data_IF_957039834955
#
_entry.id   IF_957039834955
#
_cell.length_a   1.000
_cell.length_b   1.000
_cell.length_c   1.000
_cell.angle_alpha   90.00
_cell.angle_beta   90.00
_cell.angle_gamma   90.00
#
_symmetry.space_group_name_H-M   'P 1'
#
loop_
_entity.id
_entity.type
_entity.pdbx_description
1 polymer ?
#
# COMPACT_ATOMS: atom_id res chain seq x y z
N UNK A 1 -17.72 -2.79 6.00
CA UNK A 1 -17.11 -3.03 7.08
C UNK A 1 -17.46 -2.85 8.58
N UNK A 2 -18.01 -1.02 9.04
CA UNK A 2 -18.66 -0.91 10.23
C UNK A 2 -19.71 -1.75 10.73
N UNK A 3 -20.43 -2.29 10.19
CA UNK A 3 -21.27 -3.06 10.78
C UNK A 3 -21.06 -4.43 11.17
N UNK A 4 -20.10 -4.77 10.52
CA UNK A 4 -19.54 -6.51 10.70
C UNK A 4 -18.53 -6.18 12.12
N UNK A 5 -18.09 -5.01 12.39
CA UNK A 5 -17.38 -4.59 13.23
C UNK A 5 -18.59 -4.86 14.56
N UNK A 6 -19.01 -3.23 14.62
CA UNK A 6 -20.61 -3.52 15.54
C UNK A 6 -20.99 -4.82 15.65
N UNK A 7 -21.26 -5.78 14.41
CA UNK A 7 -21.88 -7.16 15.38
C UNK A 7 -20.96 -8.08 16.43
N UNK A 8 -19.47 -7.75 16.06
CA UNK A 8 -18.75 -8.70 16.70
C UNK A 8 -18.81 -8.08 18.16
N UNK A 9 -19.09 -7.02 18.43
CA UNK A 9 -19.30 -6.16 19.85
C UNK A 9 -20.56 -7.32 20.44
N UNK A 10 -21.63 -7.51 19.70
CA UNK A 10 -23.06 -8.51 20.43
C UNK A 10 -22.34 -9.43 20.56
N UNK A 11 -21.06 -10.37 20.06
CA UNK A 11 -20.92 -11.61 20.44
C UNK A 11 -19.77 -11.91 21.28
N UNK A 12 -19.40 -11.08 21.51
CA UNK A 12 -18.50 -10.91 22.95
C UNK A 12 -18.58 -12.04 24.13
N UNK A 13 -20.07 -12.07 24.76
CA UNK A 13 -20.57 -13.26 25.71
C UNK A 13 -20.74 -14.19 25.09
N UNK A 14 -20.32 -14.75 23.66
CA UNK A 14 -21.17 -16.12 23.07
C UNK A 14 -19.76 -16.41 22.23
N UNK A 15 -18.90 -16.01 22.10
CA UNK A 15 -18.06 -16.63 21.17
C UNK A 15 -16.58 -16.29 22.02
N UNK A 16 -15.20 -17.46 22.11
CA UNK A 16 -13.92 -17.30 22.49
C UNK A 16 -13.13 -15.59 21.93
N UNK A 17 -12.72 -14.85 23.06
CA UNK A 17 -11.94 -13.93 22.60
C UNK A 17 -11.06 -13.56 21.55
N UNK A 18 -10.25 -14.90 21.74
CA UNK A 18 -9.06 -14.96 20.66
C UNK A 18 -9.52 -14.90 19.09
N UNK A 19 -11.27 -15.71 19.13
CA UNK A 19 -11.84 -15.55 17.45
C UNK A 19 -12.15 -14.30 17.07
N UNK A 20 -13.01 -13.48 17.94
CA UNK A 20 -13.40 -12.10 17.80
C UNK A 20 -11.90 -11.73 17.79
N UNK A 21 -11.01 -11.03 18.15
CA UNK A 21 -9.35 -10.65 17.83
C UNK A 21 -9.46 -10.87 16.71
N UNK A 22 -8.86 -12.26 16.17
CA UNK A 22 -8.86 -12.93 14.88
C UNK A 22 -9.39 -12.12 14.05
N UNK A 23 -10.73 -12.17 14.35
CA UNK A 23 -11.76 -11.15 12.88
C UNK A 23 -11.70 -9.85 12.92
N UNK A 24 -11.60 -9.01 14.26
CA UNK A 24 -11.18 -7.91 14.02
C UNK A 24 -9.83 -7.51 13.57
N UNK A 25 -9.07 -7.92 13.76
CA UNK A 25 -7.83 -8.18 12.92
C UNK A 25 -7.58 -8.21 11.74
N UNK A 26 -8.64 -9.34 11.10
CA UNK A 26 -9.11 -9.70 9.88
C UNK A 26 -9.77 -9.01 8.70
N UNK A 27 -10.15 -7.89 9.68
CA UNK A 27 -11.46 -6.40 9.17
C UNK A 27 -10.49 -5.55 8.64
N UNK A 28 -9.52 -5.36 9.90
CA UNK A 28 -8.15 -4.38 9.49
C UNK A 28 -8.56 -3.16 9.97
N UNK A 29 -9.81 -2.77 9.69
CA UNK A 29 -10.12 -1.03 10.10
C UNK A 29 -9.20 -0.47 10.55
N UNK A 30 -8.65 0.70 9.87
CA UNK A 30 -7.33 1.75 10.33
C UNK A 30 -8.47 3.01 10.09
N UNK A 31 -8.11 4.00 10.65
CA UNK A 31 -8.49 5.14 10.41
C UNK A 31 -7.20 5.96 10.86
N UNK A 32 -6.87 6.98 9.70
CA UNK A 32 -5.72 8.04 8.87
C UNK A 32 -5.89 8.71 8.40
N UNK A 33 -5.05 9.57 7.66
CA UNK A 33 -4.69 10.56 7.10
C UNK A 33 -4.44 10.05 5.43
N UNK A 34 -5.67 10.73 4.52
CA UNK A 34 -4.52 10.51 3.01
C UNK A 34 -4.08 12.45 2.55
N UNK A 35 -3.43 12.20 1.81
CA UNK A 35 -2.54 13.13 1.31
C UNK A 35 -2.01 13.31 0.19
N UNK A 36 -1.76 14.10 -0.48
CA UNK A 36 -0.55 14.41 -2.05
C UNK A 36 0.51 14.78 -1.33
N UNK A 37 1.61 14.13 -1.96
CA UNK A 37 2.92 14.17 -2.49
C UNK A 37 3.33 15.25 -3.50
N UNK A 38 3.42 16.08 -3.84
CA UNK A 38 3.51 16.97 -5.38
C UNK A 38 5.36 16.44 -5.88
N UNK A 39 5.26 16.65 -6.93
CA UNK A 39 5.94 15.87 -7.71
C UNK A 39 6.32 17.10 -7.91
N UNK A 40 7.94 17.50 -8.11
CA UNK A 40 8.93 18.43 -8.29
C UNK A 40 8.73 18.78 -9.81
N UNK A 41 8.76 20.07 -10.34
CA UNK A 41 8.23 20.50 -11.82
C UNK A 41 9.13 19.90 -12.54
N UNK A 42 10.48 19.24 -12.94
CA UNK A 42 11.68 19.18 -13.21
C UNK A 42 11.21 17.55 -13.15
N UNK A 43 10.96 17.18 -12.66
CA UNK A 43 10.16 15.78 -12.66
C UNK A 43 9.12 14.85 -13.25
N UNK A 44 8.45 16.38 -13.57
CA UNK A 44 6.87 15.55 -14.07
C UNK A 44 7.19 15.17 -15.43
N UNK A 45 8.10 15.65 -16.48
CA UNK A 45 8.16 14.79 -17.87
C UNK A 45 8.58 13.50 -17.61
N UNK A 46 9.00 12.81 -16.08
CA UNK A 46 9.36 11.72 -15.96
C UNK A 46 8.35 10.79 -15.48
N UNK A 47 7.57 11.44 -14.98
CA UNK A 47 6.01 11.00 -14.04
C UNK A 47 5.55 11.09 -15.22
N UNK A 48 4.93 11.04 -16.61
CA UNK A 48 4.34 10.95 -17.49
C UNK A 48 3.34 12.33 -16.90
N UNK A 49 3.32 13.20 -16.28
CA UNK A 49 2.67 14.13 -15.90
C UNK A 49 1.86 14.32 -14.73
N UNK A 50 2.05 13.22 -14.20
CA UNK A 50 1.48 13.15 -12.62
C UNK A 50 2.25 13.70 -11.96
N UNK A 51 1.12 14.96 -11.29
CA UNK A 51 1.65 15.94 -10.60
C UNK A 51 1.55 15.94 -8.79
N UNK A 52 1.19 14.63 -8.32
CA UNK A 52 1.21 14.41 -6.94
C UNK A 52 0.78 13.04 -6.63
N UNK A 53 1.36 12.60 -5.82
CA UNK A 53 1.19 10.84 -5.27
C UNK A 53 0.11 10.43 -3.97
N UNK A 54 -0.93 10.24 -4.24
CA UNK A 54 -1.75 10.16 -3.21
C UNK A 54 -1.30 8.87 -2.45
N UNK A 55 -1.42 9.63 -1.08
CA UNK A 55 -0.62 8.46 0.01
C UNK A 55 -1.28 8.33 1.43
N UNK A 56 -1.99 7.19 1.89
CA UNK A 56 -2.63 7.29 3.34
C UNK A 56 -1.37 7.03 4.38
N UNK A 57 -1.75 7.12 5.29
CA UNK A 57 -0.76 6.70 6.73
C UNK A 57 -2.07 6.47 8.14
N UNK A 58 -1.87 5.80 8.83
CA UNK A 58 -2.35 6.03 10.06
C UNK A 58 -1.18 6.54 11.35
N UNK A 59 -0.08 7.27 10.54
CA UNK A 59 0.63 7.89 11.22
C UNK A 59 1.14 9.32 10.79
N UNK A 60 -0.07 10.22 11.14
CA UNK A 60 0.09 11.74 10.59
C UNK A 60 1.16 12.29 10.97
N UNK A 61 1.67 11.78 12.66
CA UNK A 61 2.23 12.46 13.06
C UNK A 61 3.67 12.95 12.44
N UNK A 62 4.08 11.60 11.96
CA UNK A 62 5.71 11.25 11.51
C UNK A 62 5.66 11.97 9.66
N UNK A 63 5.16 12.68 9.58
CA UNK A 63 5.02 13.25 8.10
C UNK A 63 6.54 14.05 7.79
N UNK A 64 6.68 14.70 8.66
CA UNK A 64 7.89 15.23 8.61
C UNK A 64 9.67 14.82 8.96
N UNK A 65 8.69 13.32 8.66
CA UNK A 65 10.23 12.34 8.68
C UNK A 65 10.43 11.79 7.61
N UNK A 66 9.57 11.95 6.34
CA UNK A 66 9.31 10.73 5.18
C UNK A 66 10.71 11.34 4.32
N UNK A 67 11.35 10.36 4.02
CA UNK A 67 12.28 10.35 3.44
C UNK A 67 12.20 9.64 2.00
N UNK A 68 11.20 8.74 2.04
CA UNK A 68 11.00 8.57 0.66
C UNK A 68 9.73 7.79 0.63
N UNK A 69 9.21 7.45 -0.67
CA UNK A 69 7.88 7.15 -1.19
C UNK A 69 8.27 5.74 -1.83
N UNK A 70 7.38 4.49 -0.92
CA UNK A 70 7.49 3.07 -1.66
C UNK A 70 6.48 3.33 -2.46
N UNK A 71 6.06 2.64 -3.97
CA UNK A 71 5.06 2.43 -4.81
C UNK A 71 5.03 1.08 -5.36
N UNK A 72 3.55 0.96 -5.46
CA UNK A 72 3.60 -0.48 -5.85
C UNK A 72 3.57 -0.71 -7.48
N UNK A 73 4.47 -1.71 -8.02
CA UNK A 73 4.72 -1.98 -9.32
C UNK A 73 3.52 -1.87 -10.23
N UNK A 74 2.29 -2.21 -9.99
CA UNK A 74 1.31 -1.91 -10.87
C UNK A 74 0.59 -0.26 -10.91
N UNK A 75 1.54 0.38 -10.08
CA UNK A 75 1.01 1.91 -10.06
C UNK A 75 1.19 2.96 -11.67
N UNK A 76 0.49 3.75 -12.05
CA UNK A 76 0.83 4.21 -12.90
C UNK A 76 1.92 4.88 -13.59
N UNK A 77 2.76 5.47 -12.58
CA UNK A 77 4.34 6.03 -12.75
C UNK A 77 5.42 5.10 -12.64
N UNK A 78 5.11 3.87 -12.32
CA UNK A 78 5.89 2.70 -12.65
C UNK A 78 6.45 2.23 -14.16
N UNK A 79 5.08 2.47 -14.88
CA UNK A 79 4.76 2.02 -16.33
C UNK A 79 6.11 3.05 -17.24
N UNK A 80 6.69 4.13 -16.62
CA UNK A 80 7.02 5.16 -17.02
C UNK A 80 8.43 5.39 -16.53
N UNK A 81 8.92 5.38 -15.12
CA UNK A 81 10.00 4.98 -14.34
C UNK A 81 10.83 3.77 -15.08
N UNK A 82 10.17 2.68 -15.33
CA UNK A 82 10.89 1.16 -16.14
C UNK A 82 11.58 1.59 -17.16
N UNK A 83 11.09 2.70 -17.78
CA UNK A 83 12.07 2.94 -19.13
C UNK A 83 13.74 3.86 -18.34
N UNK A 84 13.58 4.13 -17.45
CA UNK A 84 14.96 5.25 -17.12
C UNK A 84 15.38 4.57 -16.39
N UNK A 85 15.38 3.37 -15.85
CA UNK A 85 16.27 2.38 -15.07
C UNK A 85 16.82 1.57 -15.56
N UNK A 86 17.71 0.52 -15.01
CA UNK A 86 18.82 -0.47 -15.73
C UNK A 86 17.91 -1.40 -16.15
N UNK A 87 18.17 -2.35 -17.35
CA UNK A 87 17.72 -3.56 -17.90
C UNK A 87 17.35 -4.14 -16.97
N UNK A 88 17.93 -4.98 -16.15
CA UNK A 88 18.20 -5.49 -15.15
C UNK A 88 16.98 -5.22 -14.09
N UNK A 89 16.89 -3.99 -13.11
CA UNK A 89 16.01 -3.52 -12.41
C UNK A 89 14.25 -3.57 -13.72
N UNK A 90 14.34 -3.43 -14.72
CA UNK A 90 13.54 -3.13 -15.88
C UNK A 90 12.89 -4.32 -15.88
N UNK A 91 13.93 -5.64 -15.81
CA UNK A 91 13.14 -7.36 -15.78
C UNK A 91 12.70 -7.94 -14.87
N UNK A 92 13.27 -6.99 -13.60
CA UNK A 92 12.59 -7.38 -12.50
C UNK A 92 11.56 -6.74 -11.84
N UNK A 93 11.41 -5.94 -12.51
CA UNK A 93 9.74 -4.93 -12.16
C UNK A 93 8.79 -5.68 -13.35
N UNK A 94 9.34 -6.09 -14.27
CA UNK A 94 8.47 -7.04 -15.04
C UNK A 94 8.02 -8.49 -14.84
N UNK A 95 9.14 -8.72 -14.13
CA UNK A 95 8.40 -9.96 -13.27
C UNK A 95 7.86 -10.32 -12.09
N UNK A 96 8.14 -9.32 -11.64
CA UNK A 96 6.97 -8.90 -10.15
C UNK A 96 5.37 -8.30 -11.01
N UNK A 97 5.52 -8.48 -11.92
CA UNK A 97 3.89 -7.64 -12.32
C UNK A 97 3.72 -8.77 -12.82
N UNK A 98 3.96 -9.58 -13.40
CA UNK A 98 3.50 -11.26 -13.76
C UNK A 98 3.49 -12.21 -12.89
N UNK A 99 4.23 -11.69 -11.75
CA UNK A 99 3.60 -13.01 -10.69
C UNK A 99 2.61 -12.39 -10.14
N UNK A 100 1.86 -13.39 -9.58
CA UNK A 100 0.28 -13.27 -8.73
C UNK A 100 0.83 -12.50 -7.36
N UNK A 101 0.20 -11.63 -7.09
CA UNK A 101 0.29 -10.96 -5.80
C UNK A 101 0.13 -12.31 -4.25
N UNK A 102 -0.33 -13.20 -4.77
CA UNK A 102 -0.50 -14.45 -3.86
C UNK A 102 1.02 -14.92 -4.03
N UNK A 103 1.17 -15.04 -5.12
CA UNK A 103 3.00 -16.28 -5.01
C UNK A 103 3.97 -14.58 -4.32
N UNK A 104 3.80 -13.63 -4.89
CA UNK A 104 4.84 -12.45 -4.37
C UNK A 104 4.55 -12.45 -2.32
N UNK A 105 3.26 -12.76 -1.97
CA UNK A 105 3.19 -12.41 -0.59
C UNK A 105 4.24 -13.79 0.22
N UNK A 106 3.68 -14.83 -0.77
CA UNK A 106 4.38 -16.06 -0.18
C UNK A 106 6.08 -16.38 -0.36
N UNK A 107 6.47 -15.49 -1.30
CA UNK A 107 7.99 -15.49 -0.86
C UNK A 107 8.83 -15.00 0.03
N UNK A 108 8.19 -13.87 0.53
CA UNK A 108 8.65 -13.03 1.93
C UNK A 108 8.94 -13.85 2.74
N UNK A 109 8.42 -15.23 2.85
CA UNK A 109 8.05 -16.10 4.22
C UNK A 109 9.66 -16.88 4.39
N UNK A 110 10.39 -16.94 3.26
CA UNK A 110 11.89 -17.50 3.20
C UNK A 110 12.38 -17.04 4.26
#
# INVERSE_FOLDING_TARGET
>A
AEELLKDLETLENHWPSQVLTMQKNWIGKSSGLQFGFKIADECLKACNGIQEIEVFTTRADTIYGVTYIAIAPEHPLVEHAIKRVSQEDSKMIKAILNTTQRERALEKKG
#
